data_IF_113641850190
#
_entry.id   IF_113641850190
#
_cell.length_a   1.000
_cell.length_b   1.000
_cell.length_c   1.000
_cell.angle_alpha   90.00
_cell.angle_beta   90.00
_cell.angle_gamma   90.00
#
_symmetry.space_group_name_H-M   'P 1'
#
loop_
_entity.id
_entity.type
_entity.pdbx_description
1 polymer ?
#
# COMPACT_ATOMS: atom_id res chain seq x y z
N UNK A 1 -0.25 3.45 10.07
CA UNK A 1 -0.24 2.58 8.68
C UNK A 1 -1.08 2.05 8.29
N UNK A 2 -1.49 2.27 7.18
CA UNK A 2 -2.76 1.80 6.38
C UNK A 2 -2.68 0.33 6.25
N UNK A 3 -1.59 -0.18 5.89
CA UNK A 3 -1.38 -1.79 5.44
C UNK A 3 -2.39 -2.53 6.52
N UNK A 4 -2.48 -3.54 6.07
CA UNK A 4 -2.99 -4.67 6.70
C UNK A 4 -4.58 -4.37 7.86
N UNK A 5 -4.98 -3.09 7.89
CA UNK A 5 -6.08 -2.99 8.36
C UNK A 5 -6.74 -3.49 8.68
N UNK A 6 -7.59 -4.18 10.08
CA UNK A 6 -8.36 -5.31 10.37
C UNK A 6 -9.64 -5.46 9.89
N UNK A 7 -10.31 -3.90 9.76
CA UNK A 7 -11.54 -3.76 9.10
C UNK A 7 -11.62 -4.31 7.30
N UNK A 8 -10.52 -4.29 6.65
CA UNK A 8 -10.18 -4.36 4.85
C UNK A 8 -9.81 -5.74 5.35
N UNK A 9 -9.02 -6.54 6.08
CA UNK A 9 -8.60 -7.68 5.83
C UNK A 9 -10.66 -8.67 6.49
N UNK A 10 -10.88 -8.02 7.18
CA UNK A 10 -12.08 -8.63 7.37
C UNK A 10 -13.20 -8.38 6.32
N UNK A 11 -13.32 -7.49 5.47
CA UNK A 11 -13.86 -7.41 4.39
C UNK A 11 -13.74 -8.46 3.19
N UNK A 12 -12.79 -8.38 3.22
CA UNK A 12 -11.81 -9.61 2.36
C UNK A 12 -12.02 -11.25 2.47
N UNK A 13 -12.23 -11.31 3.72
CA UNK A 13 -12.92 -12.64 4.55
C UNK A 13 -14.00 -13.10 3.70
N UNK A 14 -14.37 -11.65 3.87
CA UNK A 14 -16.79 -11.87 3.59
C UNK A 14 -16.54 -11.93 2.60
N UNK A 15 -16.26 -11.19 1.54
CA UNK A 15 -16.22 -11.31 0.04
C UNK A 15 -15.42 -12.92 -0.40
N UNK A 16 -14.76 -13.23 0.21
CA UNK A 16 -14.35 -14.73 -0.63
C UNK A 16 -15.40 -15.68 0.32
N UNK A 17 -16.26 -15.23 0.91
CA UNK A 17 -17.36 -15.81 1.61
C UNK A 17 -18.55 -15.74 0.87
N UNK A 18 -18.77 -14.45 -0.02
CA UNK A 18 -19.77 -14.50 -0.61
C UNK A 18 -20.91 -13.04 0.06
N UNK A 19 -20.25 -13.05 1.08
CA UNK A 19 -21.18 -11.50 2.11
C UNK A 19 -21.04 -10.76 1.76
N UNK A 20 -21.28 -10.05 0.53
CA UNK A 20 -21.15 -8.80 -0.40
C UNK A 20 -21.49 -7.78 0.49
N UNK A 21 -22.86 -7.40 1.00
CA UNK A 21 -23.13 -6.66 1.66
C UNK A 21 -22.33 -6.50 3.06
N UNK A 22 -21.89 -7.06 4.15
CA UNK A 22 -21.22 -7.07 4.89
C UNK A 22 -19.96 -6.64 4.39
N UNK A 23 -19.50 -7.13 3.52
CA UNK A 23 -18.49 -6.92 3.01
C UNK A 23 -17.97 -5.06 2.66
N UNK A 24 -18.77 -4.58 2.37
CA UNK A 24 -19.06 -3.16 1.24
C UNK A 24 -19.31 -2.54 2.76
N UNK A 25 -19.80 -2.81 3.64
CA UNK A 25 -20.11 -1.97 5.06
C UNK A 25 -19.03 -1.80 5.71
N UNK A 26 -18.02 -2.74 5.89
CA UNK A 26 -16.64 -3.16 6.44
C UNK A 26 -15.80 -2.08 5.64
N UNK A 27 -15.69 -2.12 4.18
CA UNK A 27 -14.97 -1.15 3.31
C UNK A 27 -15.45 0.07 3.48
N UNK A 28 -16.63 0.96 3.71
CA UNK A 28 -16.84 1.88 4.37
C UNK A 28 -16.60 2.48 5.56
N UNK A 29 -16.68 1.58 6.44
CA UNK A 29 -16.26 1.90 7.35
C UNK A 29 -14.70 2.05 8.10
N UNK A 30 -14.22 1.61 6.95
CA UNK A 30 -12.04 1.28 6.90
C UNK A 30 -12.05 3.00 6.53
N UNK A 31 -13.02 2.71 5.22
CA UNK A 31 -12.92 4.42 4.48
C UNK A 31 -12.67 5.34 4.98
N UNK A 32 -14.14 5.59 6.17
CA UNK A 32 -14.43 7.00 6.94
C UNK A 32 -13.38 6.81 8.16
N UNK A 33 -12.82 5.65 8.47
CA UNK A 33 -11.50 5.90 9.48
C UNK A 33 -10.77 6.28 9.09
N UNK A 34 -10.42 5.97 8.05
CA UNK A 34 -8.83 6.24 7.21
C UNK A 34 -8.89 7.83 6.60
N UNK A 35 -9.76 8.41 6.10
CA UNK A 35 -10.07 9.45 5.52
C UNK A 35 -10.53 10.71 6.69
N UNK A 36 -11.21 9.91 7.89
CA UNK A 36 -11.29 11.26 8.48
C UNK A 36 -10.22 11.49 10.34
N UNK A 37 -8.93 10.52 10.05
CA UNK A 37 -8.18 10.36 11.12
C UNK A 37 -7.22 11.84 11.18
N UNK A 38 -7.40 12.31 9.78
CA UNK A 38 -6.07 13.34 10.35
C UNK A 38 -4.45 13.00 10.16
N UNK A 39 -4.49 11.57 10.20
CA UNK A 39 -3.28 11.05 10.61
C UNK A 39 -2.57 11.17 9.02
N UNK A 40 -0.86 11.03 9.15
CA UNK A 40 -0.13 11.12 8.09
C UNK A 40 0.41 9.39 7.52
N UNK A 41 -0.80 9.20 6.81
CA UNK A 41 -0.10 7.85 6.15
C UNK A 41 1.05 7.53 5.01
N UNK A 42 1.41 8.70 4.33
CA UNK A 42 2.54 8.81 3.56
C UNK A 42 3.30 8.51 4.32
N UNK A 43 4.82 7.13 3.56
CA UNK A 43 5.83 6.30 3.90
C UNK A 43 7.06 7.42 3.18
N UNK A 44 6.83 8.49 2.19
CA UNK A 44 7.34 9.11 1.65
C UNK A 44 8.63 9.91 1.98
N UNK A 45 10.09 9.77 2.27
CA UNK A 45 11.03 10.95 2.25
C UNK A 45 9.98 12.15 2.53
N UNK A 46 9.94 13.33 3.35
CA UNK A 46 9.77 14.64 3.13
C UNK A 46 10.45 15.86 2.90
N UNK A 47 9.72 15.14 1.60
CA UNK A 47 9.97 16.57 0.43
C UNK A 47 9.15 16.17 -0.58
N UNK A 48 7.92 15.71 -0.34
CA UNK A 48 7.17 15.32 -1.48
C UNK A 48 6.11 16.63 -1.76
N UNK A 49 6.06 17.18 -2.90
CA UNK A 49 4.77 17.82 -3.64
C UNK A 49 3.37 17.10 -3.62
N UNK A 50 3.48 15.93 -3.63
CA UNK A 50 2.27 14.89 -3.42
C UNK A 50 2.00 14.55 -2.31
N UNK A 51 2.82 15.04 -1.12
CA UNK A 51 2.59 14.36 0.46
C UNK A 51 0.92 14.38 0.60
N UNK A 52 0.61 13.51 1.32
CA UNK A 52 -1.10 13.12 1.48
C UNK A 52 -1.86 13.02 0.53
N UNK A 53 -1.50 13.34 -0.33
CA UNK A 53 -2.60 13.09 -1.97
C UNK A 53 -2.19 11.97 -2.88
N UNK A 54 -3.14 11.25 -2.15
CA UNK A 54 -2.89 9.81 -2.37
C UNK A 54 -3.41 9.52 -4.39
N UNK A 55 -4.33 10.03 -4.66
CA UNK A 55 -4.45 10.52 -6.22
C UNK A 55 -3.56 10.75 -6.77
N UNK A 56 -3.49 11.86 -6.63
CA UNK A 56 -2.24 12.63 -8.01
C UNK A 56 -0.56 11.97 -7.56
N UNK A 57 -0.25 11.69 -6.38
CA UNK A 57 1.00 10.70 -6.17
C UNK A 57 0.88 9.20 -7.12
N UNK A 58 -0.21 8.87 -6.71
CA UNK A 58 -0.75 7.38 -7.57
C UNK A 58 -0.62 7.93 -9.55
N UNK A 59 -0.82 8.84 -9.75
CA UNK A 59 -0.88 9.22 -11.01
C UNK A 59 0.44 9.79 -11.90
N UNK A 60 0.99 10.49 -10.98
CA UNK A 60 2.47 10.94 -10.95
C UNK A 60 3.23 9.78 -11.21
N UNK A 61 3.26 8.73 -10.65
CA UNK A 61 3.99 7.78 -10.62
C UNK A 61 3.43 6.50 -11.65
N UNK A 62 2.72 6.70 -12.26
CA UNK A 62 2.02 5.81 -13.03
C UNK A 62 1.87 6.61 -14.25
N UNK A 63 2.17 7.77 -14.47
CA UNK A 63 2.58 8.44 -15.47
C UNK A 63 4.30 8.33 -15.88
N UNK A 64 5.33 8.68 -15.00
CA UNK A 64 6.37 8.34 -15.68
C UNK A 64 6.98 6.45 -15.61
N UNK A 65 6.01 5.80 -14.72
CA UNK A 65 6.37 4.42 -15.01
C UNK A 65 7.50 3.73 -14.61
N UNK A 66 8.35 4.43 -14.14
CA UNK A 66 9.98 4.50 -13.69
C UNK A 66 9.82 3.46 -12.47
N UNK A 67 8.94 3.85 -10.96
CA UNK A 67 9.34 3.29 -9.50
C UNK A 67 7.61 3.22 -9.02
N UNK A 68 7.39 2.45 -7.92
CA UNK A 68 6.09 2.48 -7.05
C UNK A 68 6.11 3.37 -6.44
N UNK A 69 4.87 4.21 -6.12
CA UNK A 69 5.08 4.84 -4.76
C UNK A 69 5.68 4.81 -3.33
N UNK A 70 6.20 4.65 -2.77
CA UNK A 70 6.97 4.70 -0.93
C UNK A 70 5.84 3.46 0.17
N UNK A 71 4.27 4.50 0.00
CA UNK A 71 3.16 3.63 0.02
C UNK A 71 3.24 2.11 -0.52
N UNK A 72 3.47 1.84 -1.16
CA UNK A 72 3.23 1.19 -2.03
C UNK A 72 4.30 -0.68 -1.92
N UNK A 73 5.62 0.19 -1.57
CA UNK A 73 6.73 -1.02 -1.88
C UNK A 73 6.98 -1.78 -0.44
N UNK A 74 5.95 -1.50 0.91
CA UNK A 74 6.23 -2.30 1.68
C UNK A 74 5.16 -3.94 1.30
N UNK A 75 3.94 -3.41 0.87
CA UNK A 75 3.10 -4.62 0.39
C UNK A 75 3.85 -5.11 -0.83
N UNK A 76 4.89 -4.63 -1.63
CA UNK A 76 5.00 -5.11 -2.71
C UNK A 76 6.18 -6.60 -2.14
N UNK A 77 7.37 -5.42 -1.38
CA UNK A 77 8.44 -6.35 -0.91
C UNK A 77 7.78 -7.27 0.16
N UNK A 78 7.05 -7.40 0.11
CA UNK A 78 6.42 -9.01 1.57
C UNK A 78 5.85 -9.91 0.45
N UNK A 79 5.56 -9.63 -0.62
CA UNK A 79 5.72 -10.62 -1.83
C UNK A 79 6.95 -10.98 -1.96
N UNK A 80 7.78 -10.27 -3.15
CA UNK A 80 9.18 -10.10 -3.68
C UNK A 80 9.86 -10.71 -3.01
N UNK A 81 10.00 -10.31 -1.38
CA UNK A 81 11.16 -11.33 -0.86
C UNK A 81 11.24 -12.50 -0.47
N UNK A 82 10.17 -13.07 -0.71
CA UNK A 82 10.03 -14.62 -0.01
C UNK A 82 10.47 -15.39 -1.69
N UNK A 83 10.33 -15.00 -2.68
CA UNK A 83 11.04 -15.38 -4.27
C UNK A 83 11.92 -14.98 -3.97
N UNK A 84 13.13 -13.09 -4.13
CA UNK A 84 14.32 -13.07 -3.87
C UNK A 84 14.66 -14.24 -3.20
N UNK A 85 14.68 -14.73 -1.96
CA UNK A 85 15.03 -15.63 -1.35
C UNK A 85 15.36 -16.98 -1.44
N UNK A 86 14.58 -17.04 -2.64
CA UNK A 86 14.66 -18.57 -3.28
C UNK A 86 16.24 -18.55 -3.88
N UNK A 87 16.75 -17.43 -4.27
CA UNK A 87 18.19 -17.06 -4.69
C UNK A 87 19.08 -16.26 -4.18
N UNK A 88 18.91 -16.70 -2.79
CA UNK A 88 20.29 -15.84 -1.61
C UNK A 88 19.80 -14.20 -2.40
N UNK A 89 19.19 -13.88 -2.40
CA UNK A 89 18.87 -12.53 -3.07
C UNK A 89 19.49 -12.15 -3.94
N UNK A 90 19.83 -13.19 -4.66
CA UNK A 90 20.89 -12.43 -6.43
C UNK A 90 20.08 -11.59 -6.98
N UNK A 91 18.69 -11.35 -6.97
CA UNK A 91 18.29 -9.83 -7.70
C UNK A 91 18.04 -8.85 -6.55
N UNK A 92 18.34 -8.69 -5.38
CA UNK A 92 17.99 -7.48 -4.72
C UNK A 92 19.31 -6.78 -4.84
N UNK A 93 19.45 -5.57 -5.68
CA UNK A 93 21.20 -4.97 -6.06
C UNK A 93 20.37 -4.10 -4.87
N UNK A 94 20.98 -3.70 -3.73
CA UNK A 94 21.51 -2.31 -3.28
C UNK A 94 22.30 -1.45 -3.97
N UNK A 95 21.58 -0.93 -5.16
CA UNK A 95 22.86 0.38 -5.35
C UNK A 95 22.41 1.13 -4.17
N UNK A 96 23.43 0.64 -3.60
CA UNK A 96 23.67 1.68 -2.09
C UNK A 96 24.30 3.10 -2.96
N UNK A 97 23.07 3.91 -3.05
CA UNK A 97 23.84 5.36 -3.14
C UNK A 97 24.81 5.65 -2.51
N UNK A 98 25.88 6.41 -3.37
CA UNK A 98 27.20 7.00 -2.19
C UNK A 98 26.66 8.10 -1.69
#
# INVERSE_FOLDING_TARGET
>A
MIDDHPLEQRAMELFRRGDVAEARRLQEQFLAEVLNSGEDYCSCPGNCAYHGRCVECVLVHRGHADHLPHCFRGMVNRRLGPLSALTENSLGTTRSES
#
